data_IF_730318684091
#
_entry.id   IF_730318684091
#
_cell.length_a   1.000
_cell.length_b   1.000
_cell.length_c   1.000
_cell.angle_alpha   90.00
_cell.angle_beta   90.00
_cell.angle_gamma   90.00
#
_symmetry.space_group_name_H-M   'P 1'
#
loop_
_entity.id
_entity.type
_entity.pdbx_description
1 polymer ?
#
# COMPACT_ATOMS: atom_id res chain seq x y z
N UNK A 1 -22.49 -7.00 -24.66
CA UNK A 1 -22.80 -7.42 -23.05
C UNK A 1 -23.43 -8.59 -22.86
N UNK A 2 -24.30 -8.99 -24.03
CA UNK A 2 -24.76 -10.36 -24.04
C UNK A 2 -23.94 -11.53 -24.62
N UNK A 3 -22.96 -11.30 -25.31
CA UNK A 3 -21.88 -12.18 -25.79
C UNK A 3 -21.17 -12.01 -25.33
N UNK A 4 -20.44 -11.58 -24.44
CA UNK A 4 -19.35 -12.36 -23.40
C UNK A 4 -20.43 -12.62 -22.01
N UNK A 5 -21.35 -12.59 -21.71
CA UNK A 5 -22.04 -12.91 -20.72
C UNK A 5 -22.46 -14.73 -20.57
N UNK A 6 -22.66 -15.31 -22.53
CA UNK A 6 -22.40 -16.28 -22.96
C UNK A 6 -21.41 -16.82 -23.13
N UNK A 7 -20.48 -16.46 -23.24
CA UNK A 7 -18.90 -17.36 -22.84
C UNK A 7 -18.99 -17.29 -21.52
N UNK A 8 -18.88 -16.62 -20.97
CA UNK A 8 -18.71 -16.83 -19.82
C UNK A 8 -19.06 -17.94 -19.33
N UNK A 9 -20.47 -17.77 -19.20
CA UNK A 9 -21.32 -19.04 -18.58
C UNK A 9 -21.21 -20.59 -19.55
N UNK A 10 -20.66 -20.64 -20.87
CA UNK A 10 -20.21 -22.04 -21.46
C UNK A 10 -19.21 -22.18 -20.80
N UNK A 11 -18.31 -21.17 -20.58
CA UNK A 11 -16.76 -22.22 -20.12
C UNK A 11 -16.85 -22.13 -18.73
N UNK A 12 -18.06 -21.46 -17.81
CA UNK A 12 -18.32 -21.87 -16.18
C UNK A 12 -18.73 -23.29 -16.22
N UNK A 13 -19.54 -23.96 -17.21
CA UNK A 13 -20.11 -24.73 -17.33
C UNK A 13 -18.78 -26.14 -17.29
N UNK A 14 -18.26 -25.79 -18.17
CA UNK A 14 -17.17 -26.73 -19.06
C UNK A 14 -16.46 -26.58 -17.73
N UNK A 15 -15.89 -26.01 -17.17
CA UNK A 15 -14.73 -25.95 -15.93
C UNK A 15 -15.34 -26.43 -14.66
N UNK A 16 -16.54 -26.67 -14.32
CA UNK A 16 -17.14 -27.68 -13.82
C UNK A 16 -17.24 -28.96 -13.99
N UNK A 17 -17.73 -29.86 -15.12
CA UNK A 17 -17.71 -30.51 -15.81
C UNK A 17 -15.87 -31.39 -15.48
N UNK A 18 -14.89 -30.23 -16.09
CA UNK A 18 -13.41 -31.07 -16.09
C UNK A 18 -12.82 -31.69 -14.42
N UNK A 19 -13.57 -31.61 -13.95
CA UNK A 19 -12.85 -31.63 -12.46
C UNK A 19 -13.73 -32.55 -11.58
N UNK A 20 -15.41 -33.57 -12.41
CA UNK A 20 -16.03 -34.32 -11.69
C UNK A 20 -15.46 -35.52 -10.97
N UNK A 21 -15.40 -35.94 -9.63
CA UNK A 21 -14.88 -37.31 -8.88
C UNK A 21 -15.83 -38.25 -8.85
N UNK A 22 -16.37 -38.49 -10.06
CA UNK A 22 -16.97 -39.83 -10.37
C UNK A 22 -16.52 -40.79 -11.28
N UNK A 23 -15.92 -40.42 -11.88
CA UNK A 23 -14.69 -40.94 -12.74
C UNK A 23 -13.04 -40.61 -12.68
N UNK A 24 -12.55 -41.55 -13.30
CA UNK A 24 -10.86 -41.34 -13.24
C UNK A 24 -10.88 -40.40 -14.21
N UNK A 25 -11.33 -40.30 -16.07
CA UNK A 25 -11.53 -39.53 -16.76
C UNK A 25 -12.01 -38.57 -16.46
N UNK A 26 -12.95 -37.92 -15.87
CA UNK A 26 -13.05 -36.54 -15.53
C UNK A 26 -12.49 -35.68 -14.42
N UNK A 27 -11.46 -36.35 -13.81
CA UNK A 27 -10.63 -35.61 -13.05
C UNK A 27 -9.47 -35.21 -13.49
N UNK A 28 -9.49 -34.64 -14.94
CA UNK A 28 -8.38 -34.26 -15.68
C UNK A 28 -7.91 -32.90 -15.19
N UNK A 29 -8.23 -32.06 -15.00
CA UNK A 29 -7.29 -30.88 -13.79
C UNK A 29 -6.76 -31.23 -13.06
N UNK A 30 -7.52 -32.02 -11.87
CA UNK A 30 -6.49 -32.78 -10.90
C UNK A 30 -4.92 -33.42 -11.69
N UNK A 31 -5.12 -34.32 -12.31
CA UNK A 31 -3.93 -34.55 -12.92
C UNK A 31 -3.22 -34.10 -13.90
N UNK A 32 -3.90 -32.89 -14.71
CA UNK A 32 -3.22 -32.04 -15.73
C UNK A 32 -2.26 -31.37 -14.30
N UNK A 33 -2.93 -30.87 -13.51
CA UNK A 33 -1.98 -30.33 -12.40
C UNK A 33 -0.74 -30.79 -11.38
N UNK A 34 -1.34 -32.05 -11.47
CA UNK A 34 -0.21 -33.12 -10.62
C UNK A 34 1.07 -33.41 -10.39
N UNK A 35 1.69 -33.07 -11.94
CA UNK A 35 3.29 -33.13 -12.08
C UNK A 35 4.26 -31.76 -11.69
N UNK A 36 3.04 -30.68 -11.08
CA UNK A 36 3.49 -29.10 -10.97
C UNK A 36 2.89 -28.96 -9.44
N UNK A 37 2.06 -29.35 -8.84
CA UNK A 37 1.78 -29.66 -7.11
C UNK A 37 2.00 -30.46 -6.46
N UNK A 38 2.79 -31.53 -6.69
CA UNK A 38 2.71 -32.73 -6.22
C UNK A 38 1.36 -33.29 -6.02
N UNK A 39 1.95 -34.80 -5.19
CA UNK A 39 1.08 -35.43 -5.16
C UNK A 39 0.85 -35.27 -3.18
N UNK A 40 0.03 -34.10 -2.89
CA UNK A 40 -0.15 -33.46 -1.73
C UNK A 40 -1.84 -33.70 -1.50
N UNK A 41 -2.14 -34.92 -1.99
CA UNK A 41 -3.56 -35.69 -1.02
C UNK A 41 -3.26 -36.80 -0.18
N UNK A 42 -3.78 -36.38 0.84
CA UNK A 42 -4.33 -36.75 1.62
C UNK A 42 -5.12 -37.90 1.13
N UNK A 43 -4.30 -39.38 1.52
CA UNK A 43 -5.75 -40.46 0.77
C UNK A 43 -6.60 -40.92 1.47
N UNK A 44 -7.57 -39.74 1.23
CA UNK A 44 -8.86 -39.90 1.61
C UNK A 44 -9.33 -41.59 0.79
N UNK A 45 -9.38 -42.78 1.44
CA UNK A 45 -10.40 -43.41 0.60
C UNK A 45 -11.93 -43.37 1.25
N UNK A 46 -11.99 -42.17 0.32
CA UNK A 46 -13.43 -42.13 0.39
C UNK A 46 -14.16 -43.02 -0.30
N UNK A 47 -14.56 -44.21 0.32
CA UNK A 47 -15.09 -45.13 -0.19
C UNK A 47 -16.66 -44.92 -1.55
N UNK A 48 -17.28 -44.91 -2.62
CA UNK A 48 -18.49 -44.56 -3.49
C UNK A 48 -19.26 -43.83 -2.74
N UNK A 49 -19.75 -44.90 -1.25
CA UNK A 49 -20.63 -44.59 -0.54
C UNK A 49 -20.98 -43.11 -0.16
N UNK A 50 -19.54 -42.90 0.58
CA UNK A 50 -19.26 -41.29 1.69
C UNK A 50 -19.66 -40.44 0.62
N UNK A 51 -18.69 -40.37 -0.68
CA UNK A 51 -18.75 -39.57 -1.33
C UNK A 51 -20.33 -39.17 -2.03
N UNK A 52 -20.93 -39.94 -2.03
CA UNK A 52 -22.41 -39.81 -2.58
C UNK A 52 -23.00 -39.09 -1.43
N UNK A 53 -22.66 -39.66 0.14
CA UNK A 53 -23.25 -38.75 0.94
C UNK A 53 -23.00 -37.40 0.91
N UNK A 54 -22.08 -36.76 0.97
CA UNK A 54 -20.95 -35.88 0.89
C UNK A 54 -21.90 -34.81 0.03
N UNK A 55 -21.64 -35.27 -1.19
CA UNK A 55 -22.63 -35.06 -2.46
C UNK A 55 -23.77 -34.40 -2.23
N UNK A 56 -24.60 -34.99 -1.68
CA UNK A 56 -26.13 -35.56 -1.32
C UNK A 56 -26.23 -34.43 0.22
N UNK A 57 -25.64 -34.51 0.90
CA UNK A 57 -25.61 -33.73 1.62
C UNK A 57 -25.81 -32.18 1.62
N UNK A 58 -24.12 -31.64 0.64
CA UNK A 58 -24.08 -30.61 0.48
C UNK A 58 -24.61 -29.49 -0.32
N UNK A 59 -25.05 -30.70 -1.48
CA UNK A 59 -25.99 -30.21 -2.37
C UNK A 59 -27.44 -29.98 -1.80
N UNK A 60 -28.60 -30.99 -0.45
CA UNK A 60 -29.70 -30.40 -0.04
C UNK A 60 -29.18 -29.37 0.85
N UNK A 61 -28.24 -28.83 1.60
CA UNK A 61 -27.77 -27.38 2.28
C UNK A 61 -27.72 -26.28 1.51
N UNK A 62 -26.97 -26.72 0.52
CA UNK A 62 -27.18 -25.64 -0.50
C UNK A 62 -28.89 -25.29 -1.29
N UNK A 63 -29.36 -26.11 -1.62
CA UNK A 63 -31.10 -25.98 -2.16
C UNK A 63 -32.15 -25.58 -0.67
N UNK A 64 -31.38 -25.75 0.18
CA UNK A 64 -32.17 -25.04 1.30
C UNK A 64 -31.71 -23.94 2.04
N UNK A 65 -30.57 -23.60 1.66
CA UNK A 65 -29.86 -22.30 1.49
C UNK A 65 -30.54 -21.46 0.65
N UNK A 66 -30.60 -22.33 -0.77
CA UNK A 66 -31.64 -21.25 -1.81
C UNK A 66 -32.92 -20.94 -1.45
N UNK A 67 -33.83 -21.74 -0.68
CA UNK A 67 -35.03 -21.80 -0.85
C UNK A 67 -35.69 -21.10 0.52
N UNK A 68 -34.64 -20.79 1.47
CA UNK A 68 -34.76 -20.33 2.78
C UNK A 68 -34.67 -18.56 1.68
N UNK A 69 -33.53 -18.00 1.05
CA UNK A 69 -33.06 -16.83 0.96
C UNK A 69 -34.33 -16.11 -0.13
N UNK A 70 -35.27 -17.32 -0.64
CA UNK A 70 -36.07 -17.22 -1.76
C UNK A 70 -37.36 -16.67 -0.82
N UNK A 71 -37.78 -17.03 0.05
CA UNK A 71 -38.78 -17.13 1.10
C UNK A 71 -38.54 -15.81 1.91
N UNK A 72 -37.34 -14.81 1.54
CA UNK A 72 -37.08 -14.15 2.30
C UNK A 72 -37.37 -13.03 1.59
N UNK A 73 -36.79 -12.91 0.62
CA UNK A 73 -36.46 -11.73 -0.20
C UNK A 73 -37.37 -12.11 -1.48
N UNK A 74 -38.22 -13.39 -2.16
CA UNK A 74 -38.91 -13.15 -3.52
C UNK A 74 -40.16 -13.02 -2.27
N UNK A 75 -40.37 -13.71 -1.51
CA UNK A 75 -41.48 -14.00 -1.37
C UNK A 75 -42.03 -12.76 0.34
N UNK A 76 -41.26 -12.58 0.61
CA UNK A 76 -41.18 -11.28 1.91
C UNK A 76 -41.95 -12.01 3.06
N UNK A 77 -41.69 -13.47 3.19
CA UNK A 77 -42.33 -13.88 4.25
C UNK A 77 -41.89 -13.69 5.63
N UNK A 78 -40.75 -13.63 5.28
CA UNK A 78 -39.43 -12.66 6.97
C UNK A 78 -39.08 -11.18 6.43
N UNK A 79 -38.97 -10.98 7.55
CA UNK A 79 -38.56 -9.39 7.07
C UNK A 79 -36.93 -9.36 7.16
N UNK A 80 -36.98 -8.90 6.08
CA UNK A 80 -35.28 -8.61 5.95
C UNK A 80 -34.12 -8.41 6.61
N UNK A 81 -34.79 -7.47 7.45
CA UNK A 81 -33.93 -6.56 8.36
C UNK A 81 -33.17 -7.41 9.63
N UNK A 82 -34.63 -8.77 10.16
CA UNK A 82 -33.86 -9.73 10.80
C UNK A 82 -32.66 -10.09 10.47
N UNK A 83 -32.28 -10.35 9.80
CA UNK A 83 -31.13 -11.21 9.13
C UNK A 83 -30.08 -10.08 8.72
N UNK A 84 -30.51 -8.47 7.30
CA UNK A 84 -29.15 -8.07 7.64
C UNK A 84 -29.00 -7.21 8.40
N UNK A 85 -28.30 -7.78 9.19
CA UNK A 85 -27.58 -6.81 10.31
C UNK A 85 -26.72 -5.76 9.92
N UNK A 86 -27.11 -4.93 10.48
CA UNK A 86 -25.85 -3.50 10.23
C UNK A 86 -24.43 -4.00 10.18
N UNK A 87 -24.53 -4.96 11.00
CA UNK A 87 -22.73 -5.24 10.89
C UNK A 87 -22.54 -6.55 9.41
N UNK A 88 -23.04 -6.97 8.68
CA UNK A 88 -22.92 -7.23 7.40
C UNK A 88 -23.09 -6.22 6.66
N UNK A 89 -24.28 -5.68 6.65
CA UNK A 89 -24.30 -4.30 5.51
C UNK A 89 -22.93 -3.10 5.88
N UNK A 90 -22.47 -3.34 6.51
CA UNK A 90 -21.27 -2.73 6.89
C UNK A 90 -19.75 -3.20 6.56
N UNK A 91 -19.82 -4.70 5.93
CA UNK A 91 -18.62 -5.67 5.32
C UNK A 91 -18.00 -5.68 6.64
N UNK A 92 -18.65 -6.12 7.67
CA UNK A 92 -18.12 -6.20 8.88
C UNK A 92 -16.98 -4.93 9.65
N UNK A 93 -17.11 -3.66 9.47
CA UNK A 93 -16.59 -2.96 9.42
C UNK A 93 -15.00 -3.14 8.57
N UNK A 94 -14.61 -3.82 8.35
CA UNK A 94 -13.57 -3.44 7.95
C UNK A 94 -12.69 -2.57 7.30
N UNK A 95 -13.67 -2.26 6.24
CA UNK A 95 -13.50 -0.94 5.07
C UNK A 95 -13.55 0.28 6.25
N UNK A 96 -14.38 0.80 6.95
CA UNK A 96 -14.07 1.40 8.31
C UNK A 96 -13.10 1.46 8.78
N UNK A 97 -13.21 0.56 9.73
CA UNK A 97 -11.31 0.37 10.26
C UNK A 97 -10.12 1.00 9.84
N UNK A 98 -10.12 0.19 8.55
CA UNK A 98 -9.04 0.45 7.87
C UNK A 98 -9.12 2.27 7.27
N UNK A 99 -10.12 2.77 6.70
CA UNK A 99 -10.19 4.12 6.45
C UNK A 99 -9.99 5.02 7.74
N UNK A 100 -10.81 4.94 8.91
CA UNK A 100 -10.20 5.78 10.24
C UNK A 100 -8.86 5.35 10.17
N UNK A 101 -8.49 4.10 10.83
CA UNK A 101 -6.58 4.62 10.61
C UNK A 101 -6.38 5.10 9.73
N UNK A 102 -5.87 5.12 8.58
CA UNK A 102 -5.17 5.30 7.29
C UNK A 102 -5.94 6.90 7.42
N UNK A 103 -6.92 7.45 6.79
CA UNK A 103 -7.37 8.47 7.06
C UNK A 103 -7.06 9.42 8.35
N UNK A 104 -6.89 9.11 9.66
CA UNK A 104 -6.98 9.64 10.60
C UNK A 104 -5.30 9.51 11.23
N UNK A 105 -4.98 8.65 12.10
CA UNK A 105 -3.78 8.70 12.97
C UNK A 105 -2.54 8.64 11.82
N UNK A 106 -2.81 7.59 10.64
CA UNK A 106 -2.04 7.61 9.70
C UNK A 106 -1.25 8.81 8.89
N UNK A 107 -2.67 9.39 8.51
CA UNK A 107 -2.46 10.80 7.88
C UNK A 107 -2.11 11.75 8.72
N UNK A 108 -2.57 11.88 10.04
CA UNK A 108 -1.54 12.69 10.86
C UNK A 108 0.03 12.55 10.88
N UNK A 109 0.11 11.28 11.11
CA UNK A 109 1.71 10.80 11.05
C UNK A 109 2.49 11.42 10.12
N UNK A 110 1.77 11.11 9.38
CA UNK A 110 2.70 11.74 7.52
C UNK A 110 2.58 13.23 7.58
N UNK A 111 1.78 13.98 7.69
CA UNK A 111 1.44 15.30 8.00
C UNK A 111 2.28 15.85 9.18
N UNK A 112 2.69 15.36 9.82
CA UNK A 112 3.67 16.15 11.42
C UNK A 112 4.94 15.65 10.10
N UNK A 113 5.75 14.37 9.87
CA UNK A 113 6.90 14.35 9.11
C UNK A 113 6.72 15.32 7.96
N UNK A 114 5.83 15.73 7.13
CA UNK A 114 6.49 16.34 6.26
C UNK A 114 6.34 17.97 7.34
N UNK A 115 5.95 18.52 7.67
CA UNK A 115 5.83 19.48 8.79
C UNK A 115 7.13 19.82 9.59
N UNK A 116 7.40 18.74 9.87
CA UNK A 116 8.69 18.78 10.63
C UNK A 116 9.64 19.00 9.57
N UNK A 117 9.87 18.24 8.07
CA UNK A 117 10.95 18.47 7.10
C UNK A 117 10.51 20.65 6.30
N UNK A 118 9.38 20.26 6.55
CA UNK A 118 9.14 21.95 5.49
C UNK A 118 10.17 23.11 7.03
N UNK A 119 9.71 23.13 7.87
CA UNK A 119 9.81 24.01 9.03
C UNK A 119 11.64 23.96 9.26
N UNK A 120 11.88 22.01 10.13
CA UNK A 120 12.99 21.60 10.22
C UNK A 120 14.51 22.15 9.62
N UNK A 121 14.01 21.08 8.41
CA UNK A 121 15.10 21.19 7.32
C UNK A 121 14.94 21.65 6.66
N UNK A 122 14.15 22.09 5.54
CA UNK A 122 13.99 23.70 4.95
C UNK A 122 14.53 24.68 5.59
N UNK A 123 13.74 24.85 6.82
CA UNK A 123 14.74 26.07 7.43
C UNK A 123 15.44 26.46 8.08
N UNK A 124 16.68 25.30 7.93
CA UNK A 124 17.84 25.38 8.39
C UNK A 124 18.79 25.42 7.17
N UNK A 125 18.04 25.27 6.17
CA UNK A 125 18.59 25.02 4.67
C UNK A 125 18.64 26.63 4.34
N UNK A 126 17.87 26.94 4.56
CA UNK A 126 17.18 28.38 4.16
C UNK A 126 18.19 29.24 5.04
N UNK A 127 17.90 29.10 6.06
CA UNK A 127 18.73 29.79 7.05
C UNK A 127 20.18 30.11 6.50
N UNK A 128 20.92 28.59 6.21
CA UNK A 128 22.66 29.05 5.98
C UNK A 128 22.99 30.17 4.56
N UNK A 129 21.07 29.41 3.95
CA UNK A 129 21.83 30.45 2.64
C UNK A 129 21.61 32.06 3.21
N UNK A 130 20.90 32.01 4.15
CA UNK A 130 20.58 33.39 4.31
C UNK A 130 21.86 34.47 4.77
N UNK A 131 22.55 33.19 6.04
CA UNK A 131 23.70 33.51 6.55
C UNK A 131 24.48 34.25 5.50
N UNK A 132 25.05 33.27 4.71
CA UNK A 132 25.93 33.32 3.29
C UNK A 132 25.86 34.78 2.89
N UNK A 133 24.51 34.56 2.59
CA UNK A 133 23.81 36.02 1.36
C UNK A 133 23.92 37.25 2.45
N UNK A 134 23.73 36.84 3.60
CA UNK A 134 24.22 38.44 4.60
C UNK A 134 25.39 38.81 4.92
N UNK A 135 26.59 37.72 5.04
CA UNK A 135 27.50 37.96 5.41
C UNK A 135 28.24 38.22 3.78
N UNK A 136 27.89 37.73 2.89
CA UNK A 136 28.51 38.46 1.75
C UNK A 136 28.19 40.10 1.46
N UNK A 137 26.77 40.42 1.54
CA UNK A 137 26.63 41.91 1.53
C UNK A 137 26.67 42.41 2.63
N UNK A 138 27.26 42.03 3.62
CA UNK A 138 28.38 43.37 4.42
C UNK A 138 29.39 43.49 4.26
N UNK A 139 30.11 42.27 3.91
CA UNK A 139 31.68 41.87 3.23
C UNK A 139 31.78 43.02 1.43
N UNK A 140 30.73 43.02 0.80
CA UNK A 140 30.55 43.82 -0.15
C UNK A 140 30.80 45.48 0.36
N UNK A 141 29.40 45.62 1.21
CA UNK A 141 29.95 47.36 1.80
C UNK A 141 31.02 47.57 2.02
N UNK A 142 32.08 46.99 2.36
CA UNK A 142 33.52 47.32 2.99
C UNK A 142 34.36 47.98 1.19
N UNK A 143 33.38 47.29 0.14
CA UNK A 143 34.25 47.81 -0.57
C UNK A 143 33.00 48.73 -1.68
N UNK A 144 33.88 50.01 -0.92
CA UNK A 144 33.17 51.38 -1.15
C UNK A 144 33.69 52.25 -2.31
N UNK A 145 34.51 51.39 -3.50
CA UNK A 145 35.06 51.86 -4.81
C UNK A 145 35.86 53.39 -4.34
N UNK A 146 36.53 53.80 -2.94
CA UNK A 146 37.47 54.74 -2.80
C UNK A 146 38.85 54.35 -2.88
N UNK A 147 39.45 54.80 -3.93
CA UNK A 147 40.78 54.51 -4.32
C UNK A 147 42.01 54.42 -2.46
N UNK A 148 41.42 55.59 -2.03
CA UNK A 148 42.38 55.90 -0.55
C UNK A 148 42.24 54.65 0.88
N UNK A 149 40.79 54.09 0.38
CA UNK A 149 40.29 53.08 1.23
C UNK A 149 41.36 51.77 0.57
N UNK A 150 41.32 51.40 -0.59
CA UNK A 150 42.12 50.39 -0.72
C UNK A 150 43.25 50.42 -0.77
N UNK A 151 44.26 51.17 -0.88
CA UNK A 151 45.65 51.34 -0.72
C UNK A 151 46.03 51.37 0.90
N UNK A 152 45.33 52.02 1.84
CA UNK A 152 45.33 51.41 3.33
C UNK A 152 44.96 49.93 3.55
N UNK A 153 43.77 49.37 3.06
CA UNK A 153 43.75 47.90 3.50
C UNK A 153 44.73 46.71 2.88
N UNK A 154 45.32 47.81 1.63
CA UNK A 154 46.82 46.51 1.12
C UNK A 154 48.00 46.71 1.57
N UNK A 155 48.07 48.25 2.58
CA UNK A 155 48.80 48.63 3.78
C UNK A 155 48.92 47.71 3.93
N UNK A 156 47.51 47.41 5.51
CA UNK A 156 47.57 46.97 6.32
C UNK A 156 47.90 45.13 6.53
N UNK A 157 47.17 44.90 4.82
CA UNK A 157 47.52 43.42 4.53
C UNK A 157 48.98 43.13 4.24
N UNK A 158 49.74 44.20 3.98
CA UNK A 158 51.22 43.67 3.74
C UNK A 158 51.53 43.67 5.25
N UNK A 159 51.93 44.94 6.03
CA UNK A 159 52.61 44.51 7.40
C UNK A 159 51.77 43.26 7.81
N UNK A 160 50.42 42.93 8.07
CA UNK A 160 49.93 41.79 8.45
C UNK A 160 50.75 40.41 8.11
N UNK A 161 50.97 40.14 6.59
CA UNK A 161 51.83 39.34 5.96
C UNK A 161 53.11 39.00 6.49
N UNK A 162 53.64 40.15 6.49
CA UNK A 162 55.29 40.28 6.93
C UNK A 162 55.42 39.63 8.70
N UNK A 163 54.18 40.32 9.26
CA UNK A 163 54.35 39.87 10.51
C UNK A 163 53.89 38.20 10.84
N UNK A 164 53.11 37.93 10.35
CA UNK A 164 52.61 36.42 10.05
C UNK A 164 53.78 35.77 9.22
N UNK A 165 54.54 36.05 8.24
CA UNK A 165 56.16 35.75 8.09
C UNK A 165 56.99 35.31 9.15
N UNK A 166 57.44 36.60 9.55
CA UNK A 166 58.35 36.33 10.86
C UNK A 166 57.72 35.39 12.02
N UNK A 167 56.54 34.76 12.08
CA UNK A 167 56.52 34.13 12.78
C UNK A 167 56.51 32.32 12.39
N UNK A 168 56.26 32.44 11.42
CA UNK A 168 56.34 31.50 10.42
C UNK A 168 58.48 30.95 10.55
N UNK A 169 58.93 31.80 10.11
CA UNK A 169 60.63 32.35 9.97
C UNK A 169 61.38 31.52 11.21
N UNK A 170 60.70 32.10 12.43
CA UNK A 170 61.38 31.43 13.47
C UNK A 170 60.66 29.83 13.91
N UNK A 171 61.55 29.39 13.44
CA UNK A 171 61.87 28.09 14.18
C UNK A 171 63.32 27.65 14.02
#
# INVERSE_FOLDING_TARGET
MLVPLIVLAFFAAIAGVLNLPFTEHLEFLNRWLEPVVGENQAHLSLGGVQLTIELLLSTTIAIVGIIAAYLVYLKHKVDPRRIELPFFANGWYIDQSITKFMGGVGRKGFELIAMFDKVVIDGAVNGVGRATRGGASRLRSIENGYVRWYALMIGVGAVLLVAFAMTQVSF
#
